data_IF_810077794847
#
_entry.id   IF_810077794847
#
_cell.length_a   1.000
_cell.length_b   1.000
_cell.length_c   1.000
_cell.angle_alpha   90.00
_cell.angle_beta   90.00
_cell.angle_gamma   90.00
#
_symmetry.space_group_name_H-M   'P 1'
#
loop_
_entity.id
_entity.type
_entity.pdbx_description
1 polymer ?
#
# COMPACT_ATOMS: atom_id res chain seq x y z
N UNK A 1 -4.62 24.12 -14.73
CA UNK A 1 -3.70 23.23 -13.57
C UNK A 1 -3.96 22.90 -12.12
N UNK A 2 -5.04 22.36 -11.85
CA UNK A 2 -5.67 22.21 -10.77
C UNK A 2 -6.64 20.93 -10.66
N UNK A 3 -6.01 19.56 -10.40
CA UNK A 3 -6.81 18.11 -9.92
C UNK A 3 -6.03 17.02 -9.69
N UNK A 4 -4.68 17.61 -9.23
CA UNK A 4 -3.99 16.39 -7.96
C UNK A 4 -4.11 16.56 -6.61
N UNK A 5 -4.57 17.85 -5.89
CA UNK A 5 -4.57 17.93 -4.74
C UNK A 5 -5.85 17.01 -4.19
N UNK A 6 -6.65 16.67 -4.94
CA UNK A 6 -8.11 15.40 -4.46
C UNK A 6 -7.29 14.29 -4.07
N UNK A 7 -6.15 13.78 -5.15
CA UNK A 7 -6.04 12.45 -5.44
C UNK A 7 -5.04 12.03 -4.46
N UNK A 8 -4.33 12.70 -3.99
CA UNK A 8 -3.42 11.87 -2.80
C UNK A 8 -3.99 11.88 -1.56
N UNK A 9 -4.91 12.33 -1.03
CA UNK A 9 -5.62 11.82 -0.09
C UNK A 9 -6.43 10.75 -0.43
N UNK A 10 -7.29 10.58 -1.10
CA UNK A 10 -7.89 9.82 -1.67
C UNK A 10 -7.21 8.15 -1.78
N UNK A 11 -6.20 8.07 -2.22
CA UNK A 11 -5.42 7.44 -2.51
C UNK A 11 -4.62 6.77 -0.89
N UNK A 12 -4.59 7.62 0.03
CA UNK A 12 -3.63 7.33 1.10
C UNK A 12 -5.16 7.32 2.20
N UNK A 13 -5.86 7.05 1.90
CA UNK A 13 -7.33 6.81 2.50
C UNK A 13 -7.77 4.92 2.07
N UNK A 14 -7.36 4.61 0.39
CA UNK A 14 -7.48 4.07 -0.25
C UNK A 14 -6.14 2.88 0.67
N UNK A 15 -5.08 3.05 0.24
CA UNK A 15 -3.79 2.04 1.44
C UNK A 15 -4.58 2.10 3.00
N UNK A 16 -4.95 3.00 3.63
CA UNK A 16 -5.48 2.84 4.66
C UNK A 16 -6.62 1.90 4.79
N UNK A 17 -7.59 1.63 4.21
CA UNK A 17 -8.81 0.93 3.93
C UNK A 17 -8.12 -0.81 3.33
N UNK A 18 -7.16 -1.15 2.64
CA UNK A 18 -6.50 -2.03 2.07
C UNK A 18 -5.80 -2.87 3.06
N UNK A 19 -4.88 -2.11 3.97
CA UNK A 19 -3.86 -1.97 5.39
C UNK A 19 -5.02 -3.06 6.00
N UNK A 20 -6.11 -2.06 6.33
CA UNK A 20 -7.10 -2.75 7.45
C UNK A 20 -8.03 -3.86 7.20
N UNK A 21 -8.23 -3.75 5.99
CA UNK A 21 -8.72 -4.67 5.37
C UNK A 21 -8.34 -6.52 5.00
N UNK A 22 -7.37 -6.13 5.03
CA UNK A 22 -6.19 -7.19 4.92
C UNK A 22 -5.90 -7.94 6.26
N UNK A 23 -5.96 -7.06 7.56
CA UNK A 23 -5.73 -7.40 9.00
C UNK A 23 -7.14 -8.16 8.87
N UNK A 24 -7.62 -7.33 8.63
CA UNK A 24 -9.48 -8.43 9.22
C UNK A 24 -9.62 -9.36 8.48
N UNK A 25 -9.73 -9.77 7.34
CA UNK A 25 -9.31 -10.88 6.49
C UNK A 25 -8.63 -11.85 7.30
N UNK A 26 -7.66 -11.67 7.59
CA UNK A 26 -6.39 -12.44 8.37
C UNK A 26 -6.85 -12.96 10.07
N UNK A 27 -7.33 -11.68 10.48
CA UNK A 27 -8.20 -12.03 12.08
C UNK A 27 -9.54 -13.15 11.13
N UNK A 28 -10.65 -13.06 10.57
CA UNK A 28 -11.42 -13.86 9.85
C UNK A 28 -11.11 -15.09 9.99
N UNK A 29 -9.70 -15.56 9.15
CA UNK A 29 -9.22 -16.25 9.12
C UNK A 29 -8.62 -17.28 10.21
N UNK A 30 -7.93 -16.76 10.96
CA UNK A 30 -7.47 -17.07 12.22
C UNK A 30 -8.55 -17.45 13.17
N UNK A 31 -9.46 -17.06 12.94
CA UNK A 31 -10.85 -17.09 14.26
C UNK A 31 -10.04 -16.60 15.23
N UNK A 32 -9.69 -14.85 15.04
CA UNK A 32 -9.50 -14.50 16.48
C UNK A 32 -10.00 -13.15 16.53
N UNK A 33 -10.28 -12.41 17.50
CA UNK A 33 -11.05 -11.06 17.53
C UNK A 33 -9.97 -10.12 17.62
N UNK A 34 -8.72 -10.35 18.15
CA UNK A 34 -7.61 -9.56 18.64
C UNK A 34 -6.69 -9.67 17.39
N UNK A 35 -6.52 -8.37 16.80
CA UNK A 35 -4.95 -8.15 16.54
C UNK A 35 -3.95 -7.56 17.00
N UNK A 36 -2.96 -8.34 17.50
CA UNK A 36 -1.91 -8.20 18.73
C UNK A 36 -0.64 -7.51 18.44
N UNK A 37 0.07 -7.16 19.61
CA UNK A 37 1.19 -6.61 19.22
C UNK A 37 2.22 -7.54 18.48
N UNK A 38 2.09 -8.85 18.56
CA UNK A 38 3.08 -9.92 17.80
C UNK A 38 2.73 -9.38 16.93
N UNK A 39 1.43 -9.76 16.08
CA UNK A 39 0.81 -10.02 15.01
C UNK A 39 1.24 -8.87 13.78
N UNK A 40 1.77 -7.96 14.34
CA UNK A 40 2.01 -6.47 13.96
C UNK A 40 3.56 -6.71 13.54
N UNK A 41 4.14 -6.94 14.86
CA UNK A 41 5.73 -7.22 14.46
C UNK A 41 6.09 -8.50 13.43
N UNK A 42 5.14 -9.58 13.55
CA UNK A 42 5.46 -11.08 12.50
C UNK A 42 4.55 -10.16 10.85
N UNK A 43 3.73 -9.57 10.95
CA UNK A 43 3.39 -9.34 9.62
C UNK A 43 3.65 -8.00 9.02
N UNK A 44 4.25 -7.11 10.17
CA UNK A 44 4.68 -5.98 9.61
C UNK A 44 3.56 -4.73 8.79
N UNK A 45 4.41 -3.72 8.47
CA UNK A 45 3.60 -2.20 7.70
C UNK A 45 3.37 -2.96 6.74
N UNK A 46 4.14 -4.11 5.92
CA UNK A 46 4.22 -4.91 4.62
C UNK A 46 3.14 -5.23 3.78
N UNK A 47 2.69 -4.34 3.31
CA UNK A 47 0.89 -4.74 2.48
C UNK A 47 1.06 -6.10 1.81
N UNK A 48 2.51 -6.76 1.29
CA UNK A 48 3.19 -7.62 0.50
C UNK A 48 3.04 -9.20 1.21
N UNK A 49 3.72 -8.75 2.46
CA UNK A 49 3.84 -9.58 3.23
C UNK A 49 2.76 -10.57 4.12
N UNK A 50 0.94 -9.63 4.13
CA UNK A 50 0.20 -9.87 4.46
C UNK A 50 -0.66 -10.48 3.36
N UNK A 51 -0.41 -10.02 2.23
CA UNK A 51 -1.18 -10.71 0.82
C UNK A 51 -0.34 -12.20 0.50
N UNK A 52 0.91 -12.26 0.65
CA UNK A 52 1.68 -13.94 1.25
C UNK A 52 1.00 -14.58 1.80
N UNK A 53 1.15 -14.24 3.29
CA UNK A 53 0.31 -14.88 4.45
C UNK A 53 -1.07 -15.42 3.88
N UNK A 54 -2.08 -14.33 3.41
CA UNK A 54 -3.46 -14.59 3.03
C UNK A 54 -3.58 -15.40 1.77
N UNK A 55 -2.65 -15.73 1.29
CA UNK A 55 -2.21 -16.75 -0.33
C UNK A 55 -3.39 -16.10 -1.22
N UNK A 56 -3.71 -14.67 -1.06
CA UNK A 56 -4.46 -13.82 -1.67
C UNK A 56 -4.17 -14.29 -3.45
N UNK A 57 -4.56 -14.76 -3.98
CA UNK A 57 -4.39 -15.52 -5.59
C UNK A 57 -3.13 -15.15 -6.10
N UNK A 58 -2.44 -15.71 -6.92
CA UNK A 58 -1.05 -15.30 -7.72
C UNK A 58 -1.47 -13.65 -8.37
N UNK A 59 -2.77 -13.62 -8.97
CA UNK A 59 -2.93 -12.18 -9.14
C UNK A 59 -3.13 -10.89 -8.80
N UNK A 60 -2.47 -10.63 -7.29
CA UNK A 60 -2.51 -9.39 -6.78
C UNK A 60 -1.10 -9.30 -6.32
N UNK A 61 -0.47 -8.52 -7.02
CA UNK A 61 1.24 -8.45 -6.78
C UNK A 61 0.95 -6.79 -6.97
N UNK A 62 1.64 -6.60 -5.75
CA UNK A 62 1.98 -5.43 -5.25
C UNK A 62 3.19 -4.98 -5.84
N UNK A 63 3.74 -3.67 -6.54
CA UNK A 63 5.17 -3.83 -6.68
C UNK A 63 6.10 -3.66 -5.48
N UNK A 64 6.88 -4.25 -6.19
CA UNK A 64 8.24 -4.85 -5.46
C UNK A 64 9.35 -3.94 -5.12
N UNK A 65 9.20 -2.78 -6.45
CA UNK A 65 10.26 -1.89 -6.35
C UNK A 65 9.38 -0.56 -6.86
N UNK A 66 9.33 0.78 -6.29
CA UNK A 66 9.27 1.73 -6.60
C UNK A 66 10.01 3.03 -6.64
N UNK A 67 10.32 3.70 -7.80
CA UNK A 67 10.86 5.09 -8.08
C UNK A 67 9.86 6.14 -8.45
N UNK A 68 10.60 6.76 -6.88
CA UNK A 68 9.93 8.25 -6.72
C UNK A 68 10.81 9.24 -7.69
N UNK A 69 10.02 10.53 -7.04
CA UNK A 69 10.61 11.71 -8.15
C UNK A 69 11.82 12.12 -7.89
N UNK A 70 13.08 12.32 -8.45
CA UNK A 70 14.36 12.38 -7.63
C UNK A 70 14.27 14.18 -6.98
N UNK A 71 15.15 13.81 -5.93
CA UNK A 71 15.05 15.33 -5.49
C UNK A 71 16.23 15.81 -5.26
N UNK A 72 16.56 17.44 -5.06
CA UNK A 72 17.98 18.00 -5.39
C UNK A 72 18.15 18.49 -3.86
N UNK A 73 19.38 17.53 -3.09
CA UNK A 73 19.48 17.59 -1.54
C UNK A 73 21.15 18.32 -1.63
N UNK A 74 21.47 19.49 -1.41
CA UNK A 74 22.92 20.12 -0.92
C UNK A 74 23.57 20.02 -3.02
N UNK A 75 22.87 20.23 -3.97
CA UNK A 75 23.15 20.23 -4.79
C UNK A 75 23.76 18.99 -5.99
N UNK A 76 23.18 18.03 -5.02
CA UNK A 76 23.53 16.87 -5.81
C UNK A 76 21.75 16.42 -6.08
N UNK A 77 21.92 15.36 -7.14
CA UNK A 77 19.98 14.77 -7.62
C UNK A 77 20.19 13.23 -6.43
N UNK A 78 18.98 12.96 -5.70
CA UNK A 78 18.75 11.59 -5.42
C UNK A 78 18.07 11.41 -5.62
N UNK A 79 18.24 10.01 -6.39
CA UNK A 79 17.57 9.07 -6.87
C UNK A 79 16.99 8.65 -5.18
N UNK A 80 15.31 8.16 -5.78
CA UNK A 80 14.76 7.37 -4.33
C UNK A 80 13.85 6.71 -4.79
N UNK A 81 14.20 5.56 -4.18
CA UNK A 81 13.85 4.13 -4.11
C UNK A 81 13.30 3.84 -3.11
N UNK A 82 12.35 2.92 -3.18
CA UNK A 82 11.47 2.66 -2.12
C UNK A 82 10.33 0.90 -2.44
N UNK A 83 9.36 0.55 -1.39
CA UNK A 83 8.53 0.01 -2.09
C UNK A 83 7.12 0.13 -1.90
N UNK A 84 6.42 -0.62 -1.40
CA UNK A 84 4.56 -0.07 -1.29
C UNK A 84 4.49 0.33 0.25
N UNK A 85 5.51 0.25 1.06
CA UNK A 85 5.06 0.75 2.12
C UNK A 85 5.27 1.92 2.53
N UNK A 86 6.12 2.86 1.57
CA UNK A 86 6.28 3.99 1.54
C UNK A 86 5.59 5.22 1.26
N UNK A 87 4.42 4.42 -0.04
CA UNK A 87 3.36 5.13 -0.26
C UNK A 87 2.56 6.13 0.48
N UNK A 88 2.54 5.46 1.95
CA UNK A 88 2.21 6.38 2.65
C UNK A 88 2.74 7.85 3.08
N UNK A 89 4.05 7.41 3.10
CA UNK A 89 4.85 9.02 3.62
C UNK A 89 4.53 9.63 1.89
N UNK A 90 4.66 9.19 0.92
CA UNK A 90 4.93 9.53 -0.07
C UNK A 90 3.72 10.62 -0.63
N UNK A 91 2.27 10.03 -0.40
CA UNK A 91 1.28 10.75 -0.94
C UNK A 91 1.02 11.55 -0.05
N UNK A 92 1.31 11.41 1.69
CA UNK A 92 0.87 12.32 2.34
C UNK A 92 1.96 13.51 2.42
N UNK A 93 2.95 13.83 1.99
CA UNK A 93 4.16 15.14 1.53
C UNK A 93 3.93 15.22 0.38
N UNK A 94 3.04 14.82 -0.52
CA UNK A 94 3.10 15.18 -2.03
C UNK A 94 3.73 15.07 -2.60
N UNK A 95 4.27 14.08 -2.58
CA UNK A 95 5.35 12.93 -3.19
C UNK A 95 5.16 11.91 -4.63
N UNK A 96 5.56 12.18 -5.26
CA UNK A 96 5.00 11.33 -6.81
C UNK A 96 5.89 10.20 -7.32
N UNK A 97 5.24 8.75 -7.78
CA UNK A 97 5.72 7.78 -8.09
C UNK A 97 5.56 7.63 -9.88
N UNK A 98 7.16 7.64 -10.25
CA UNK A 98 7.43 7.40 -11.66
C UNK A 98 7.02 6.08 -11.99
N UNK A 99 7.76 4.97 -11.11
CA UNK A 99 7.52 3.55 -11.46
C UNK A 99 6.81 2.90 -10.24
N UNK A 100 6.22 1.79 -10.82
CA UNK A 100 4.59 2.41 -11.46
C UNK A 100 4.18 4.04 -10.83
N UNK A 101 2.84 4.17 -11.82
CA UNK A 101 3.10 5.58 -11.50
C UNK A 101 2.14 5.63 -10.53
N UNK A 102 1.44 6.58 -9.68
CA UNK A 102 0.68 6.78 -8.61
C UNK A 102 -0.89 6.05 -8.81
N UNK A 103 -1.24 6.50 -10.44
CA UNK A 103 -2.40 5.81 -10.61
C UNK A 103 -2.54 4.22 -10.82
N UNK A 104 -1.09 3.68 -11.13
CA UNK A 104 -0.92 2.29 -11.57
C UNK A 104 -1.28 1.73 -9.85
N UNK A 105 -0.37 2.47 -9.07
CA UNK A 105 -0.69 1.97 -7.45
C UNK A 105 -1.75 2.20 -7.12
N UNK A 106 -2.43 2.93 -7.45
CA UNK A 106 -3.92 3.10 -6.70
C UNK A 106 -4.92 1.85 -7.34
N UNK A 107 -4.93 1.36 -9.05
CA UNK A 107 -5.59 0.34 -9.32
C UNK A 107 -5.36 -0.53 -8.99
N UNK A 108 -3.96 -0.50 -8.55
CA UNK A 108 -3.84 -2.44 -7.60
C UNK A 108 -4.24 -2.69 -6.32
N UNK A 109 -4.25 -1.18 -5.78
CA UNK A 109 -4.78 -1.51 -4.47
C UNK A 109 -6.32 -1.19 -4.52
N UNK A 110 -6.92 -1.17 -5.76
CA UNK A 110 -8.40 -1.17 -5.82
C UNK A 110 -8.82 -2.44 -6.19
N UNK A 111 -7.49 -3.25 -6.39
CA UNK A 111 -8.00 -4.94 -7.18
C UNK A 111 -8.11 -5.65 -6.23
N UNK A 112 -6.93 -5.17 -4.74
CA UNK A 112 -6.82 -5.39 -3.38
C UNK A 112 -8.17 -5.67 -2.83
N UNK A 113 -8.51 -4.13 -2.41
CA UNK A 113 -9.65 -3.47 -2.18
C UNK A 113 -10.83 -4.49 -2.26
N UNK A 114 -10.92 -4.90 -4.03
CA UNK A 114 -12.60 -5.72 -4.63
C UNK A 114 -11.85 -7.24 -3.68
N UNK A 115 -10.77 -7.55 -3.94
CA UNK A 115 -10.60 -9.11 -2.95
C UNK A 115 -11.08 -9.01 -2.05
N UNK A 116 -10.33 -8.00 -0.86
CA UNK A 116 -10.86 -7.98 0.64
C UNK A 116 -12.40 -7.91 0.70
N UNK A 117 -13.02 -7.41 -0.17
CA UNK A 117 -14.68 -7.35 -0.17
C UNK A 117 -15.29 -8.80 -0.14
N UNK A 118 -14.56 -9.67 -0.92
CA UNK A 118 -15.12 -10.97 -1.31
C UNK A 118 -14.95 -11.64 0.11
N UNK A 119 -13.37 -11.59 0.48
CA UNK A 119 -13.16 -12.27 1.67
C UNK A 119 -14.36 -12.13 2.72
N UNK A 120 -14.80 -10.75 3.20
CA UNK A 120 -15.29 -10.64 4.62
C UNK A 120 -16.96 -10.31 3.64
N UNK A 121 -17.29 -10.72 3.09
CA UNK A 121 -18.76 -11.03 2.84
C UNK A 121 -19.51 -12.40 3.35
#
# INVERSE_FOLDING_TARGET
>A
MADDACKNPHRLLLLYAVECGLKAVWLKRQGRSLFDRMDIDNTGHDLRQLLKALQAGSGFSLPAHLELRPVTHNQARLSRHGDISILHQVWRYGGECIVPTDAQCEHQLRQVLRWIQGELR
#
